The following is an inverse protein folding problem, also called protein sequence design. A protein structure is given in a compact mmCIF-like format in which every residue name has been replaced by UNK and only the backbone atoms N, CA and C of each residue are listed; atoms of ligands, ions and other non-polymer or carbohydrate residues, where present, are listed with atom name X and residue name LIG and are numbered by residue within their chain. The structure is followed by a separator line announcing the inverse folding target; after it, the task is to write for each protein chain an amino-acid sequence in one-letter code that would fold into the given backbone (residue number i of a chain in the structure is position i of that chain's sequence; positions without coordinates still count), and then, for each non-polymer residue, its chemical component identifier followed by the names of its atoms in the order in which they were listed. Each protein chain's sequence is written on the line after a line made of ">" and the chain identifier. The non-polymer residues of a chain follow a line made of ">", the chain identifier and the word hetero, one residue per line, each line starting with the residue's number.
data_IF_842807525720
#
_entry.id   IF_842807525720
#
_cell.length_a   1.000
_cell.length_b   1.000
_cell.length_c   1.000
_cell.angle_alpha   90.00
_cell.angle_beta   90.00
_cell.angle_gamma   90.00
#
_symmetry.space_group_name_H-M   'P 1'
#
loop_
_entity.id
_entity.type
_entity.pdbx_description
1 polymer ?
#
# COMPACT_ATOMS: atom_id res chain seq x y z
N UNK A 1 14.50 10.91 -1.94
CA UNK A 1 14.20 12.32 -3.29
C UNK A 1 13.12 11.69 -4.55
N UNK A 2 12.04 12.10 -4.47
CA UNK A 2 10.86 11.30 -5.06
C UNK A 2 10.31 13.42 -5.56
N UNK A 3 10.69 12.70 -7.25
CA UNK A 3 9.71 13.96 -7.81
C UNK A 3 8.40 13.07 -8.51
N UNK A 4 7.24 14.24 -8.12
CA UNK A 4 6.02 13.57 -8.51
C UNK A 4 6.05 14.71 -9.74
N UNK A 5 5.42 14.07 -11.12
CA UNK A 5 4.88 14.95 -11.84
C UNK A 5 3.48 14.70 -12.05
N UNK A 6 2.58 15.89 -11.66
CA UNK A 6 1.60 15.85 -11.93
C UNK A 6 1.06 16.67 -13.69
N UNK A 7 0.70 15.73 -14.70
CA UNK A 7 -0.04 16.91 -15.62
C UNK A 7 -1.05 16.72 -15.56
N UNK A 8 -2.62 17.84 -15.56
CA UNK A 8 -3.41 18.13 -15.16
C UNK A 8 -4.00 18.59 -16.52
N UNK A 9 -4.57 17.56 -17.41
CA UNK A 9 -4.61 18.41 -18.41
C UNK A 9 -6.24 18.48 -18.99
N UNK A 10 -6.73 19.84 -18.58
CA UNK A 10 -8.43 20.38 -18.93
C UNK A 10 -7.95 20.46 -20.47
N UNK A 11 -9.46 19.82 -20.84
CA UNK A 11 -9.51 20.54 -22.41
C UNK A 11 -9.99 21.35 -22.75
N UNK A 12 -9.93 22.57 -23.10
CA UNK A 12 -9.97 23.75 -23.43
C UNK A 12 -9.04 24.71 -23.05
N UNK A 13 -8.38 25.39 -24.11
CA UNK A 13 -7.49 26.92 -24.04
C UNK A 13 -6.39 26.37 -22.68
N UNK A 14 -5.38 25.68 -22.62
CA UNK A 14 -4.25 26.62 -21.06
C UNK A 14 -3.09 26.42 -22.18
N UNK A 15 -2.41 27.16 -21.87
CA UNK A 15 -0.91 27.64 -21.64
C UNK A 15 -0.27 26.87 -21.01
N UNK A 16 0.60 26.07 -20.88
CA UNK A 16 1.58 25.07 -20.45
C UNK A 16 1.88 26.18 -19.11
N UNK A 17 1.75 26.21 -18.28
CA UNK A 17 2.76 26.99 -17.14
C UNK A 17 3.13 25.82 -16.15
N UNK A 18 4.70 25.79 -16.81
CA UNK A 18 5.57 24.80 -15.43
C UNK A 18 5.44 25.39 -14.11
N UNK A 19 5.29 24.59 -13.23
CA UNK A 19 5.38 25.81 -11.33
C UNK A 19 6.26 24.12 -10.82
N UNK A 20 7.68 24.88 -10.83
CA UNK A 20 8.27 23.82 -9.57
C UNK A 20 8.30 24.61 -8.17
N UNK A 21 7.73 23.63 -6.98
CA UNK A 21 7.58 24.34 -5.48
C UNK A 21 8.20 23.06 -5.13
N UNK A 22 9.66 23.60 -4.50
CA UNK A 22 10.58 22.97 -3.61
C UNK A 22 10.00 23.34 -2.21
N UNK A 23 10.27 22.39 -1.34
CA UNK A 23 9.58 22.28 0.14
C UNK A 23 10.74 22.29 0.95
N UNK A 24 11.93 23.29 0.80
CA UNK A 24 12.67 22.99 1.82
C UNK A 24 13.54 24.54 1.49
N UNK A 25 13.04 25.69 1.52
CA UNK A 25 13.10 26.89 1.51
C UNK A 25 11.86 28.02 1.83
N UNK A 26 11.96 28.79 2.64
CA UNK A 26 10.84 30.34 2.73
C UNK A 26 11.44 30.76 1.52
N UNK A 27 10.05 31.34 1.52
CA UNK A 27 9.56 32.56 0.28
C UNK A 27 9.90 32.79 -1.12
N UNK A 28 8.76 33.18 -1.35
CA UNK A 28 8.26 33.84 -2.78
C UNK A 28 7.98 33.22 -3.67
N UNK A 29 6.05 33.30 -4.11
CA UNK A 29 5.46 33.44 -4.93
C UNK A 29 4.78 34.86 -5.50
N UNK A 30 5.30 35.58 -6.39
CA UNK A 30 4.61 36.95 -6.58
C UNK A 30 4.31 36.80 -8.09
N UNK A 31 2.97 37.06 -9.10
CA UNK A 31 1.91 37.69 -8.83
C UNK A 31 1.01 37.57 -9.74
N UNK A 32 -0.49 38.08 -9.99
CA UNK A 32 -1.34 39.22 -9.85
C UNK A 32 -2.03 39.14 -11.15
N UNK A 33 -3.22 39.04 -11.41
CA UNK A 33 -4.43 40.19 -11.87
C UNK A 33 -5.64 40.03 -11.53
N UNK A 34 -5.54 41.44 -10.87
CA UNK A 34 -7.37 41.92 -10.64
C UNK A 34 -8.40 42.43 -11.76
N UNK A 35 -8.89 41.25 -11.84
CA UNK A 35 -10.31 42.05 -12.82
C UNK A 35 -11.77 42.18 -11.81
N UNK A 36 -11.21 43.67 -12.53
CA UNK A 36 -12.73 44.39 -11.26
C UNK A 36 -14.25 44.17 -12.56
N UNK A 37 -14.91 43.65 -11.62
CA UNK A 37 -16.01 43.48 -12.29
C UNK A 37 -17.59 44.06 -11.63
N UNK A 38 -17.64 44.81 -12.79
CA UNK A 38 -18.77 45.90 -13.20
C UNK A 38 -20.45 45.29 -12.01
N UNK A 39 -21.16 46.59 -11.50
CA UNK A 39 -21.91 46.46 -10.90
C UNK A 39 -23.28 46.16 -11.23
N UNK A 40 -23.72 45.38 -12.58
CA UNK A 40 -24.75 45.11 -12.65
C UNK A 40 -24.95 43.75 -12.73
N UNK A 41 -24.37 42.74 -12.30
CA UNK A 41 -24.23 41.63 -12.05
C UNK A 41 -24.44 40.90 -10.94
N UNK A 42 -24.73 41.59 -9.71
CA UNK A 42 -24.54 41.32 -8.07
C UNK A 42 -26.12 41.35 -7.44
N UNK A 43 -27.00 41.65 -8.46
CA UNK A 43 -28.57 41.22 -8.28
C UNK A 43 -28.94 40.02 -8.93
N UNK A 44 -28.33 39.28 -9.82
CA UNK A 44 -28.71 37.78 -10.60
C UNK A 44 -27.86 36.89 -9.43
N UNK A 45 -27.13 37.25 -8.64
CA UNK A 45 -26.50 36.32 -8.30
C UNK A 45 -27.60 35.83 -6.68
N UNK A 46 -27.72 36.95 -6.54
CA UNK A 46 -28.29 36.84 -4.93
C UNK A 46 -30.15 36.13 -4.93
N UNK A 47 -30.60 36.26 -6.22
CA UNK A 47 -31.57 35.16 -6.51
C UNK A 47 -31.60 34.11 -6.56
N UNK A 48 -30.29 33.81 -6.91
CA UNK A 48 -30.21 31.62 -7.13
C UNK A 48 -29.69 31.01 -5.49
N UNK A 49 -29.52 31.86 -4.45
CA UNK A 49 -29.47 31.44 -3.04
C UNK A 49 -30.22 31.38 -2.62
N UNK A 50 -31.56 31.77 -2.92
CA UNK A 50 -33.07 31.72 -2.36
C UNK A 50 -33.81 29.71 -2.48
N UNK A 51 -33.18 28.95 -3.39
CA UNK A 51 -33.70 28.05 -4.08
C UNK A 51 -32.98 26.75 -3.61
N UNK A 52 -31.04 26.66 -3.31
CA UNK A 52 -30.85 25.85 -2.73
C UNK A 52 -30.44 25.65 -0.89
N UNK A 53 -31.73 26.17 -0.40
CA UNK A 53 -32.19 25.66 1.15
C UNK A 53 -32.53 24.78 1.44
N UNK A 54 -33.60 23.89 0.38
CA UNK A 54 -34.00 22.69 0.94
C UNK A 54 -33.91 21.58 -0.11
N UNK A 55 -32.63 21.06 0.09
CA UNK A 55 -32.63 19.64 0.21
C UNK A 55 -31.98 18.91 1.81
N UNK A 56 -33.01 18.68 2.47
CA UNK A 56 -32.86 17.42 3.61
C UNK A 56 -32.09 17.38 4.08
N UNK A 57 -31.36 17.75 5.31
CA UNK A 57 -30.50 17.07 6.38
C UNK A 57 -31.50 15.97 7.01
N UNK A 58 -31.33 15.09 5.97
CA UNK A 58 -31.32 13.61 5.94
C UNK A 58 -29.73 13.45 6.56
N UNK A 59 -29.86 13.29 7.86
CA UNK A 59 -28.17 12.92 8.50
C UNK A 59 -28.16 11.34 8.27
N UNK A 60 -27.53 10.99 6.97
CA UNK A 60 -27.74 9.41 6.54
C UNK A 60 -26.84 8.37 7.60
N UNK A 61 -27.51 7.99 8.71
CA UNK A 61 -26.81 7.87 10.26
C UNK A 61 -26.16 6.33 9.62
N UNK A 62 -25.52 6.47 8.23
CA UNK A 62 -24.81 5.36 7.81
C UNK A 62 -23.55 5.19 8.18
N UNK A 63 -22.67 6.14 8.98
CA UNK A 63 -21.16 6.21 9.81
C UNK A 63 -20.98 5.41 11.02
N UNK A 64 -22.11 4.63 11.72
CA UNK A 64 -21.62 3.66 12.61
C UNK A 64 -21.81 2.57 11.85
N UNK A 65 -20.67 1.60 12.04
CA UNK A 65 -20.87 0.10 11.82
C UNK A 65 -21.71 -0.91 13.03
N UNK A 66 -22.71 -1.83 12.35
CA UNK A 66 -23.38 -2.15 13.08
C UNK A 66 -22.90 -3.12 14.02
N UNK A 67 -21.96 -3.64 14.41
CA UNK A 67 -20.93 -3.98 15.28
C UNK A 67 -19.56 -3.72 15.21
N UNK A 68 -19.26 -3.45 16.86
CA UNK A 68 -18.02 -2.90 17.25
C UNK A 68 -17.59 -4.13 18.21
N UNK A 69 -16.69 -4.63 17.20
CA UNK A 69 -15.85 -5.83 18.24
C UNK A 69 -14.43 -4.87 18.50
N UNK A 70 -13.76 -5.45 19.75
CA UNK A 70 -12.45 -5.20 20.31
C UNK A 70 -11.77 -6.31 19.72
N UNK A 71 -10.11 -6.16 19.46
CA UNK A 71 -9.00 -7.16 19.84
C UNK A 71 -9.45 -8.46 20.86
N UNK A 72 -10.02 -7.48 21.78
CA UNK A 72 -10.22 -8.91 22.86
C UNK A 72 -11.28 -9.62 22.62
N UNK A 73 -12.41 -9.43 22.61
CA UNK A 73 -13.95 -9.76 21.94
C UNK A 73 -13.10 -10.61 21.34
N UNK A 74 -12.73 -10.59 20.00
CA UNK A 74 -12.30 -11.01 18.98
C UNK A 74 -11.44 -12.66 19.04
N UNK A 75 -10.52 -12.31 19.94
CA UNK A 75 -9.81 -13.49 20.83
C UNK A 75 -10.25 -13.91 21.87
N UNK A 76 -11.65 -13.33 22.69
CA UNK A 76 -12.69 -14.29 23.68
C UNK A 76 -13.65 -15.04 22.73
N UNK A 77 -14.02 -14.61 21.78
CA UNK A 77 -14.67 -15.63 20.81
C UNK A 77 -14.38 -16.70 20.12
N UNK A 78 -12.96 -16.48 20.04
CA UNK A 78 -11.99 -17.28 19.03
C UNK A 78 -12.50 -17.04 17.81
N UNK A 79 -13.06 -15.20 17.40
CA UNK A 79 -13.28 -15.21 15.83
C UNK A 79 -12.02 -14.85 15.43
N UNK A 80 -10.94 -14.85 15.47
CA UNK A 80 -9.67 -14.15 15.29
C UNK A 80 -8.15 -15.08 15.72
N UNK A 81 -8.00 -15.72 14.93
CA UNK A 81 -6.56 -16.25 14.94
C UNK A 81 -5.42 -15.59 14.84
N UNK A 82 -4.68 -14.92 16.33
CA UNK A 82 -3.02 -14.09 15.38
C UNK A 82 -1.90 -14.67 14.81
N UNK A 83 -1.76 -14.71 14.09
CA UNK A 83 -0.20 -14.94 13.50
C UNK A 83 0.74 -14.29 14.26
N UNK A 84 1.31 -15.11 14.97
CA UNK A 84 2.70 -14.60 15.67
C UNK A 84 4.24 -14.54 15.07
N UNK A 85 4.21 -14.76 14.48
CA UNK A 85 5.21 -15.06 13.53
C UNK A 85 6.23 -14.23 13.56
N UNK A 86 7.08 -14.54 14.35
CA UNK A 86 8.28 -14.12 14.47
C UNK A 86 8.97 -13.05 15.42
N UNK A 87 8.85 -12.60 16.72
CA UNK A 87 9.48 -11.62 17.10
C UNK A 87 10.17 -10.37 17.06
N UNK A 88 10.63 -10.36 15.61
CA UNK A 88 11.22 -9.47 15.07
C UNK A 88 10.64 -8.48 13.79
N UNK A 89 10.04 -7.54 14.21
CA UNK A 89 9.12 -6.46 13.25
C UNK A 89 9.26 -6.68 12.11
N UNK A 90 8.64 -7.76 11.81
CA UNK A 90 8.63 -8.25 10.47
C UNK A 90 7.04 -7.39 9.66
N UNK A 91 7.80 -6.53 8.76
CA UNK A 91 7.10 -5.89 7.93
C UNK A 91 6.73 -7.11 6.39
N UNK A 92 5.09 -7.24 7.13
CA UNK A 92 4.45 -8.05 6.52
C UNK A 92 3.75 -6.78 5.16
N UNK A 93 4.35 -7.07 3.85
CA UNK A 93 3.79 -6.43 2.62
C UNK A 93 2.93 -7.29 1.36
N UNK A 94 3.45 -8.13 1.36
CA UNK A 94 2.71 -9.07 0.56
C UNK A 94 2.28 -10.28 1.10
N UNK A 95 0.76 -10.68 0.35
CA UNK A 95 -0.16 -11.78 1.13
C UNK A 95 -0.88 -12.69 -0.24
N UNK A 96 -0.59 -13.49 -0.39
CA UNK A 96 -0.94 -14.54 -1.94
C UNK A 96 -1.89 -15.60 -1.28
N UNK A 97 -2.72 -15.83 -0.89
CA UNK A 97 -3.79 -16.83 -0.48
C UNK A 97 -3.78 -18.11 -1.77
N UNK A 98 -3.74 -18.69 -1.56
CA UNK A 98 -3.85 -20.53 -2.16
C UNK A 98 -5.20 -21.29 -1.59
N UNK A 99 -6.10 -20.82 -1.83
CA UNK A 99 -7.59 -22.17 -1.11
C UNK A 99 -7.27 -23.28 -1.51
N UNK A 100 -6.90 -23.48 -3.21
CA UNK A 100 -6.94 -24.97 -3.66
C UNK A 100 -5.65 -25.98 -2.69
N UNK A 101 -4.58 -25.42 -2.39
CA UNK A 101 -4.10 -26.20 -1.39
C UNK A 101 -3.71 -26.12 -0.15
N UNK A 102 -4.62 -24.69 0.48
CA UNK A 102 -4.99 -24.49 1.66
C UNK A 102 -3.93 -23.80 2.34
N UNK A 103 -3.54 -22.90 1.66
CA UNK A 103 -2.18 -22.27 1.76
C UNK A 103 -2.32 -20.48 2.09
N UNK A 104 -1.94 -20.00 2.67
CA UNK A 104 -1.44 -18.66 2.84
C UNK A 104 0.02 -18.50 2.60
N UNK A 105 1.06 -17.80 1.50
CA UNK A 105 2.22 -16.74 1.20
C UNK A 105 2.05 -15.83 2.25
N UNK A 106 3.22 -14.94 2.74
CA UNK A 106 3.57 -13.83 3.17
C UNK A 106 4.51 -13.30 2.65
N UNK A 107 4.77 -12.42 2.17
CA UNK A 107 5.79 -11.96 1.88
C UNK A 107 6.21 -11.17 2.69
N UNK A 108 7.42 -11.00 3.50
CA UNK A 108 8.03 -10.13 4.55
C UNK A 108 9.47 -9.49 4.30
N UNK A 109 10.30 -9.36 5.48
CA UNK A 109 11.46 -8.37 4.65
C UNK A 109 12.70 -9.77 4.80
N UNK A 110 13.22 -10.18 4.15
CA UNK A 110 13.96 -11.51 3.84
C UNK A 110 13.70 -13.05 4.44
N UNK A 111 12.44 -12.65 4.03
CA UNK A 111 11.42 -14.06 4.19
C UNK A 111 10.37 -14.21 3.31
N UNK A 112 9.64 -15.47 3.25
CA UNK A 112 8.22 -15.90 3.05
C UNK A 112 8.10 -16.79 3.28
N UNK A 113 6.71 -16.37 4.57
CA UNK A 113 5.99 -18.12 4.78
C UNK A 113 4.79 -18.45 4.35
N UNK A 114 5.11 -19.39 4.48
CA UNK A 114 3.75 -20.67 3.93
C UNK A 114 3.32 -21.16 5.16
N UNK A 115 2.00 -20.59 5.53
CA UNK A 115 1.16 -20.80 6.29
C UNK A 115 -0.10 -21.68 6.25
N UNK A 116 -0.76 -22.97 6.80
CA UNK A 116 -1.59 -23.44 6.91
C UNK A 116 -2.95 -22.36 7.16
N UNK A 117 -3.76 -22.69 5.85
CA UNK A 117 -5.28 -22.03 6.40
C UNK A 117 -6.11 -22.37 7.52
N UNK A 118 -5.85 -23.40 8.11
CA UNK A 118 -6.43 -24.22 9.69
C UNK A 118 -6.41 -24.07 10.23
N UNK A 119 -4.72 -23.25 10.84
CA UNK A 119 -3.92 -22.85 11.90
C UNK A 119 -2.38 -21.94 11.24
N UNK A 120 -2.50 -21.01 11.28
CA UNK A 120 -1.28 -20.28 11.02
C UNK A 120 0.02 -20.52 11.82
N UNK A 121 -0.55 -20.47 12.87
CA UNK A 121 0.61 -21.25 13.98
C UNK A 121 1.03 -22.67 13.91
N UNK A 122 0.71 -23.22 13.12
CA UNK A 122 0.69 -24.79 13.37
C UNK A 122 1.12 -25.07 11.86
N UNK A 123 2.97 -25.69 12.17
CA UNK A 123 3.59 -26.43 10.62
C UNK A 123 3.69 -25.19 9.85
N UNK A 124 4.20 -23.81 10.08
CA UNK A 124 4.15 -22.83 9.06
C UNK A 124 5.94 -23.04 8.59
N UNK A 125 6.11 -23.00 7.45
CA UNK A 125 7.01 -23.25 6.41
C UNK A 125 7.65 -21.73 6.15
N UNK A 126 9.27 -21.50 6.84
CA UNK A 126 10.11 -19.91 6.35
C UNK A 126 11.08 -20.37 5.61
N UNK A 127 10.91 -19.55 4.06
CA UNK A 127 11.81 -19.44 3.58
C UNK A 127 12.54 -18.33 3.74
N UNK A 128 13.93 -18.45 3.69
CA UNK A 128 15.05 -17.46 3.95
C UNK A 128 15.27 -17.37 2.20
N UNK A 129 15.36 -15.53 2.45
CA UNK A 129 15.39 -15.49 0.84
C UNK A 129 15.81 -13.81 1.03
N UNK A 130 17.34 -13.43 1.47
CA UNK A 130 18.06 -12.42 1.98
C UNK A 130 18.42 -11.72 0.34
N UNK A 131 18.97 -10.52 0.50
CA UNK A 131 19.70 -9.73 -0.57
C UNK A 131 21.33 -10.92 -0.61
N UNK A 132 21.59 -10.56 -1.94
CA UNK A 132 23.53 -11.34 -1.38
C UNK A 132 24.09 -10.21 -1.04
N UNK A 133 25.38 -10.51 -0.10
CA UNK A 133 26.14 -9.55 0.60
C UNK A 133 26.65 -8.69 0.05
N UNK A 134 27.05 -8.57 -0.99
CA UNK A 134 27.67 -8.02 -2.09
C UNK A 134 27.07 -6.49 -2.09
N UNK A 135 25.43 -7.09 -2.56
CA UNK A 135 24.33 -5.99 -2.93
C UNK A 135 24.00 -4.74 -1.48
N UNK A 136 24.07 -5.93 -0.44
CA UNK A 136 23.94 -5.16 0.84
C UNK A 136 24.98 -4.41 1.05
N UNK A 137 26.09 -4.72 0.90
CA UNK A 137 27.09 -3.82 1.19
C UNK A 137 27.07 -2.50 0.21
N UNK A 138 26.98 -2.63 -0.92
CA UNK A 138 27.10 -1.83 -2.03
C UNK A 138 25.57 -0.66 -1.46
N UNK A 139 24.62 -1.14 -1.37
CA UNK A 139 23.61 -0.43 -0.90
C UNK A 139 23.95 0.59 0.54
N UNK A 140 24.48 -0.04 1.40
CA UNK A 140 25.13 0.42 2.81
C UNK A 140 26.08 1.63 2.30
N UNK A 141 26.96 1.47 1.43
CA UNK A 141 27.75 2.42 0.80
C UNK A 141 27.43 3.45 0.23
N UNK A 142 26.10 3.13 -0.56
CA UNK A 142 25.40 4.75 -0.73
C UNK A 142 24.09 5.30 -0.12
N UNK A 143 24.62 5.02 1.39
CA UNK A 143 24.19 5.64 2.19
C UNK A 143 23.02 5.09 2.75
N UNK A 144 22.89 4.06 2.75
CA UNK A 144 21.00 4.09 2.88
C UNK A 144 21.35 2.52 4.41
N UNK A 145 20.41 3.06 5.07
CA UNK A 145 20.05 1.86 6.19
C UNK A 145 20.19 0.80 6.15
N UNK A 146 20.83 0.48 6.68
CA UNK A 146 21.57 -1.23 7.09
C UNK A 146 20.57 -1.67 7.24
N UNK A 147 19.36 -1.69 8.65
CA UNK A 147 18.22 -2.45 8.95
C UNK A 147 16.81 -2.04 8.86
N UNK A 148 17.08 -1.13 7.52
CA UNK A 148 15.48 -0.89 7.16
C UNK A 148 15.39 -0.79 5.98
N UNK A 149 16.53 -0.77 5.23
CA UNK A 149 16.68 -0.48 3.38
C UNK A 149 17.45 -1.31 2.89
N UNK A 150 18.50 -2.31 3.70
CA UNK A 150 19.28 -2.59 2.85
C UNK A 150 18.99 -3.65 2.95
N UNK A 151 17.87 -4.72 2.49
CA UNK A 151 17.49 -5.73 2.53
C UNK A 151 16.47 -6.62 1.64
N UNK A 152 16.02 -7.40 1.12
CA UNK A 152 15.22 -8.17 0.54
C UNK A 152 13.58 -8.02 1.08
N UNK A 153 12.81 -6.87 0.58
CA UNK A 153 11.57 -6.70 0.93
C UNK A 153 10.76 -7.44 -0.04
N UNK A 154 10.45 -8.43 0.23
CA UNK A 154 9.06 -9.65 -0.52
C UNK A 154 8.09 -8.48 -0.78
N UNK A 155 7.93 -8.29 -2.14
CA UNK A 155 6.95 -6.95 -2.57
C UNK A 155 5.65 -7.81 -3.94
N UNK A 156 6.07 -9.33 -4.90
CA UNK A 156 5.32 -9.67 -5.44
C UNK A 156 5.34 -11.40 -5.14
N UNK A 157 4.22 -11.59 -5.22
CA UNK A 157 3.63 -12.97 -4.85
C UNK A 157 2.62 -13.00 -5.81
N UNK A 158 2.60 -14.43 -6.57
CA UNK A 158 1.84 -14.73 -7.97
C UNK A 158 1.66 -15.90 -8.26
N UNK A 159 0.62 -16.42 -8.21
CA UNK A 159 0.70 -18.32 -8.61
C UNK A 159 1.36 -17.82 -10.56
N UNK A 160 1.92 -18.69 -10.63
CA UNK A 160 3.11 -19.09 -11.92
C UNK A 160 2.86 -20.35 -12.73
N UNK A 161 2.25 -21.56 -12.07
CA UNK A 161 1.80 -22.02 -12.44
C UNK A 161 1.46 -23.39 -11.05
N UNK A 162 0.99 -24.76 -11.69
CA UNK A 162 -0.02 -25.22 -10.61
C UNK A 162 1.08 -25.84 -9.80
N UNK A 163 2.86 -25.52 -10.13
CA UNK A 163 3.78 -26.29 -8.76
C UNK A 163 4.83 -24.89 -8.28
N UNK A 164 4.52 -24.04 -8.79
CA UNK A 164 5.31 -22.72 -8.62
C UNK A 164 4.65 -21.18 -8.15
N UNK A 165 5.30 -20.84 -7.39
CA UNK A 165 4.74 -18.98 -7.25
C UNK A 165 5.84 -18.05 -7.70
N UNK A 166 5.62 -17.42 -8.17
CA UNK A 166 6.60 -16.02 -8.84
C UNK A 166 6.58 -15.55 -7.99
N UNK A 167 7.94 -15.01 -7.30
CA UNK A 167 8.32 -13.89 -6.05
C UNK A 167 8.86 -13.06 -6.86
N UNK A 168 8.94 -11.66 -6.43
CA UNK A 168 9.73 -11.00 -6.33
C UNK A 168 10.40 -9.86 -5.44
N UNK A 169 11.13 -9.53 -5.21
CA UNK A 169 12.30 -8.30 -3.81
C UNK A 169 12.75 -7.64 -4.34
N UNK A 170 12.77 -6.49 -3.28
CA UNK A 170 13.84 -5.08 -3.50
C UNK A 170 15.33 -5.59 -3.80
N UNK A 171 15.98 -6.63 -3.16
CA UNK A 171 17.27 -7.11 -3.05
C UNK A 171 18.60 -5.98 -2.61
N UNK A 172 17.98 -5.28 -1.34
CA UNK A 172 18.74 -4.07 -1.01
C UNK A 172 19.08 -3.31 -2.41
N UNK A 173 17.60 -2.03 -3.19
CA UNK A 173 17.90 -1.82 -4.74
C UNK A 173 18.34 -2.33 -5.36
N UNK A 174 18.44 -3.88 -5.75
CA UNK A 174 18.35 -4.33 -6.68
C UNK A 174 17.99 -5.40 -6.83
N UNK A 175 16.77 -4.88 -7.58
CA UNK A 175 15.25 -6.35 -7.41
C UNK A 175 15.68 -7.93 -8.20
N UNK A 176 15.18 -8.36 -7.36
CA UNK A 176 15.71 -10.04 -7.75
C UNK A 176 14.56 -10.97 -8.00
N UNK A 177 13.94 -11.78 -8.53
CA UNK A 177 13.08 -12.67 -9.39
C UNK A 177 13.30 -13.78 -8.95
N UNK A 178 12.21 -14.83 -8.76
CA UNK A 178 13.07 -16.56 -8.75
C UNK A 178 11.44 -16.72 -8.49
N UNK A 179 11.19 -18.22 -8.87
CA UNK A 179 10.33 -19.27 -8.31
C UNK A 179 10.36 -20.01 -7.30
N UNK A 180 9.40 -20.42 -6.32
CA UNK A 180 9.14 -21.08 -5.39
C UNK A 180 8.51 -22.15 -5.55
N UNK A 181 9.05 -23.14 -5.42
CA UNK A 181 8.21 -25.06 -5.58
C UNK A 181 7.68 -25.01 -4.87
N UNK A 182 6.31 -24.92 -4.44
CA UNK A 182 5.29 -25.91 -3.13
C UNK A 182 4.96 -27.07 -3.36
N UNK A 183 6.00 -27.61 -4.31
CA UNK A 183 5.67 -29.11 -4.64
C UNK A 183 4.27 -29.46 -5.19
N UNK A 184 4.16 -30.75 -5.40
CA UNK A 184 2.90 -31.05 -5.88
C UNK A 184 1.63 -31.80 -4.81
N UNK A 185 0.52 -31.06 -4.93
CA UNK A 185 -0.70 -31.32 -4.15
C UNK A 185 -0.79 -33.05 -3.99
N UNK A 186 -0.11 -33.77 -2.81
CA UNK A 186 -0.52 -35.21 -2.51
C UNK A 186 -1.88 -35.25 -1.97
N UNK A 187 -2.89 -35.29 -2.77
CA UNK A 187 -4.52 -35.33 -2.44
C UNK A 187 -4.02 -36.32 -1.73
N UNK A 188 -4.44 -36.30 -0.38
CA UNK A 188 -4.62 -37.79 0.59
C UNK A 188 -5.75 -38.35 -0.07
N UNK A 189 -6.00 -39.26 -0.92
CA UNK A 189 -7.20 -39.90 -1.42
C UNK A 189 -7.86 -40.70 -0.11
#
# INVERSE_FOLDING_TARGET
>A
MIFYFSLQTSVGLTKKRQVFCNMNRRQNCEGMNRASISKPQLLCLLLLEGILFFSAEGTSKHHVPRLKLSYKDLLLSNSCIPFLGSAEGLDFQTLLLDEERGHLLLGAKDHIFLLSLVDLNKNGKKIFWPAAKEKVDLCKLAGKDAHTECANFIRVLQPYNKTHVYACGTGAFHPVCGYIDLGTHKEVI
#
